data_IF_895836362071
#
_entry.id   IF_895836362071
#
_cell.length_a   1.000
_cell.length_b   1.000
_cell.length_c   1.000
_cell.angle_alpha   90.00
_cell.angle_beta   90.00
_cell.angle_gamma   90.00
#
_symmetry.space_group_name_H-M   'P 1'
#
loop_
_entity.id
_entity.type
_entity.pdbx_description
1 polymer ?
#
# COMPACT_ATOMS: atom_id res chain seq x y z
N UNK A 1 25.29 0.43 6.27
CA UNK A 1 23.77 0.88 5.36
C UNK A 1 23.09 -0.34 4.81
N UNK A 2 24.30 -1.28 4.50
CA UNK A 2 23.85 -2.23 3.00
C UNK A 2 22.19 -2.93 3.53
N UNK A 3 21.67 -2.89 4.92
CA UNK A 3 20.30 -3.77 5.08
C UNK A 3 19.29 -3.13 4.86
N UNK A 4 19.59 -1.80 5.35
CA UNK A 4 18.60 -0.80 4.77
C UNK A 4 17.85 -0.57 3.74
N UNK A 5 19.07 -0.29 2.83
CA UNK A 5 18.59 -0.06 1.37
C UNK A 5 18.28 -1.35 0.55
N UNK A 6 18.46 -2.65 1.20
CA UNK A 6 18.44 -3.79 0.82
C UNK A 6 16.72 -4.35 1.55
N UNK A 7 16.06 -3.93 2.34
CA UNK A 7 14.84 -3.50 2.95
C UNK A 7 13.64 -2.91 1.95
N UNK A 8 14.61 -1.37 1.65
CA UNK A 8 13.75 -0.38 0.67
C UNK A 8 13.74 -1.21 -0.61
N UNK A 9 14.43 -1.56 -1.21
CA UNK A 9 14.46 -2.16 -2.57
C UNK A 9 13.52 -3.39 -2.72
N UNK A 10 13.43 -4.70 -1.43
CA UNK A 10 12.77 -5.58 -1.60
C UNK A 10 11.05 -5.13 -1.27
N UNK A 11 10.90 -3.85 -0.85
CA UNK A 11 9.77 -3.47 -0.40
C UNK A 11 9.55 -2.66 -2.07
N UNK A 12 9.98 -1.98 -2.60
CA UNK A 12 9.36 -1.10 -4.30
C UNK A 12 9.27 -2.46 -4.75
N UNK A 13 9.97 -3.42 -5.01
CA UNK A 13 9.61 -4.90 -6.14
C UNK A 13 8.18 -5.69 -5.74
N UNK A 14 8.27 -5.58 -4.46
CA UNK A 14 7.10 -6.08 -3.36
C UNK A 14 5.65 -5.52 -3.88
N UNK A 15 5.73 -3.96 -3.76
CA UNK A 15 4.82 -3.20 -3.83
C UNK A 15 4.09 -2.93 -5.65
N UNK A 16 5.46 -2.82 -6.62
CA UNK A 16 5.80 -2.77 -7.60
C UNK A 16 5.10 -4.32 -8.18
N UNK A 17 5.27 -5.47 -7.63
CA UNK A 17 4.76 -6.61 -7.70
C UNK A 17 2.99 -6.72 -7.71
N UNK A 18 3.01 -6.51 -6.43
CA UNK A 18 1.39 -6.32 -6.17
C UNK A 18 0.39 -5.12 -6.70
N UNK A 19 0.89 -3.76 -7.17
CA UNK A 19 0.62 -3.02 -8.14
C UNK A 19 0.11 -3.73 -9.68
N UNK A 20 1.12 -4.42 -10.05
CA UNK A 20 1.34 -4.95 -11.29
C UNK A 20 0.48 -6.05 -11.20
N UNK A 21 0.49 -7.10 -10.39
CA UNK A 21 -0.97 -8.17 -10.35
C UNK A 21 -1.86 -7.31 -10.11
N UNK A 22 -2.59 -6.86 -9.46
CA UNK A 22 -3.33 -6.00 -8.99
C UNK A 22 -4.16 -5.50 -10.44
N UNK A 23 -3.50 -4.51 -11.36
CA UNK A 23 -3.95 -4.64 -12.41
C UNK A 23 -3.96 -5.29 -13.50
N UNK A 24 -3.10 -6.51 -13.66
CA UNK A 24 -3.42 -7.51 -14.36
C UNK A 24 -5.07 -8.38 -13.88
N UNK A 25 -5.48 -8.58 -12.77
CA UNK A 25 -5.87 -9.46 -12.48
C UNK A 25 -7.32 -8.65 -12.04
N UNK A 26 -7.70 -7.29 -12.97
CA UNK A 26 -8.80 -6.33 -12.91
C UNK A 26 -9.81 -7.25 -13.56
N UNK A 27 -10.09 -8.25 -13.97
CA UNK A 27 -11.08 -9.24 -14.33
C UNK A 27 -11.62 -10.53 -14.07
N UNK A 28 -10.33 -11.12 -13.08
CA UNK A 28 -10.51 -11.78 -12.41
C UNK A 28 -10.78 -12.37 -10.94
N UNK A 29 -11.81 -12.53 -10.25
CA UNK A 29 -12.42 -12.31 -9.20
C UNK A 29 -11.28 -13.58 -8.57
N UNK A 30 -10.25 -13.21 -7.61
CA UNK A 30 -9.31 -13.56 -6.91
C UNK A 30 -9.74 -14.55 -5.66
N UNK A 31 -9.19 -15.52 -5.09
CA UNK A 31 -9.82 -16.45 -4.16
C UNK A 31 -9.21 -15.11 -2.89
N UNK A 32 -10.43 -15.08 -2.13
CA UNK A 32 -10.62 -14.13 -1.28
C UNK A 32 -9.38 -13.79 0.33
N UNK A 33 -8.03 -15.30 0.07
CA UNK A 33 -7.23 -15.96 0.87
C UNK A 33 -5.85 -14.69 0.26
N UNK A 34 -5.85 -14.97 -0.85
CA UNK A 34 -4.91 -14.32 -1.92
C UNK A 34 -4.65 -12.60 -1.58
N UNK A 35 -5.72 -11.85 -1.56
CA UNK A 35 -5.91 -10.68 -1.16
C UNK A 35 -5.42 -10.46 0.17
N UNK A 36 -6.08 -11.27 0.59
CA UNK A 36 -6.02 -10.93 2.57
C UNK A 36 -4.36 -11.39 2.90
N UNK A 37 -3.53 -12.11 1.95
CA UNK A 37 -2.24 -12.63 1.95
C UNK A 37 -1.01 -11.21 1.70
N UNK A 38 -1.71 -10.80 0.57
CA UNK A 38 -1.30 -9.42 0.57
C UNK A 38 -1.30 -8.07 1.52
N UNK A 39 -2.34 -8.21 1.88
CA UNK A 39 -2.55 -7.09 3.09
C UNK A 39 -1.84 -7.55 4.62
N UNK A 40 -1.27 -8.82 4.87
CA UNK A 40 -1.10 -9.45 6.11
C UNK A 40 0.78 -9.02 5.67
N UNK A 41 1.18 -8.78 4.44
CA UNK A 41 2.52 -8.77 4.17
C UNK A 41 2.71 -7.25 3.95
N UNK A 42 2.07 -6.26 3.61
CA UNK A 42 2.43 -4.84 3.43
C UNK A 42 2.67 -4.30 4.92
N UNK A 43 1.51 -4.38 5.78
CA UNK A 43 1.65 -3.82 6.90
C UNK A 43 3.04 -3.11 7.56
N UNK A 44 3.50 -5.15 8.01
CA UNK A 44 4.83 -5.23 9.14
C UNK A 44 6.10 -4.84 8.05
N UNK A 45 5.89 -4.62 6.74
CA UNK A 45 7.05 -4.32 5.52
C UNK A 45 6.95 -2.56 6.15
N UNK A 46 5.84 -1.74 5.66
CA UNK A 46 6.02 -0.37 5.61
C UNK A 46 6.29 -0.09 7.58
N UNK A 47 6.10 -1.06 8.47
CA UNK A 47 6.59 -0.66 10.01
C UNK A 47 7.73 -0.70 10.13
N UNK A 48 8.78 -2.18 9.49
CA UNK A 48 9.89 -2.39 9.44
C UNK A 48 11.03 -1.08 9.12
N UNK A 49 10.19 -0.28 7.67
CA UNK A 49 10.60 0.44 6.91
C UNK A 49 10.56 1.90 7.28
N UNK A 50 9.68 2.36 8.40
CA UNK A 50 9.03 3.32 9.30
C UNK A 50 10.09 3.34 10.03
N UNK A 51 10.62 2.22 10.69
CA UNK A 51 11.13 1.79 12.46
C UNK A 51 12.71 2.30 11.91
N UNK A 52 12.84 1.74 10.61
CA UNK A 52 14.55 1.36 10.28
C UNK A 52 14.87 2.70 9.67
N UNK A 53 13.87 3.76 9.21
CA UNK A 53 14.22 5.24 9.11
C UNK A 53 14.19 5.76 10.35
N UNK A 54 12.90 6.23 11.03
CA UNK A 54 13.27 6.52 12.25
C UNK A 54 14.89 6.29 13.14
N UNK A 55 14.76 5.02 13.25
CA UNK A 55 16.51 4.43 13.57
C UNK A 55 17.48 5.31 13.09
N UNK A 56 17.97 5.51 12.27
CA UNK A 56 18.39 6.31 11.36
C UNK A 56 18.49 7.73 11.68
N UNK A 57 17.51 8.14 11.47
CA UNK A 57 17.11 9.70 11.79
C UNK A 57 17.65 9.81 13.58
N UNK A 58 16.95 9.04 14.48
CA UNK A 58 17.74 9.17 16.11
C UNK A 58 19.29 9.08 16.33
N UNK A 59 19.86 8.29 14.78
CA UNK A 59 21.39 8.24 15.03
C UNK A 59 21.94 9.09 14.64
N UNK A 60 21.12 10.13 13.54
CA UNK A 60 22.20 11.21 12.96
C UNK A 60 22.39 12.45 13.58
N UNK A 61 20.70 12.67 14.36
CA UNK A 61 20.19 13.64 14.82
C UNK A 61 20.75 14.04 16.22
N UNK A 62 20.23 12.72 17.15
CA UNK A 62 20.79 12.77 18.34
C UNK A 62 18.85 12.77 18.88
N UNK A 63 17.91 13.22 18.40
CA UNK A 63 16.58 13.62 18.75
C UNK A 63 15.41 12.72 18.10
N UNK A 64 15.23 11.75 19.24
CA UNK A 64 13.63 11.22 18.89
C UNK A 64 12.67 12.64 18.17
N UNK A 65 12.61 12.74 16.39
CA UNK A 65 11.72 13.36 16.42
C UNK A 65 10.03 12.79 16.50
N UNK A 66 9.50 13.33 16.85
CA UNK A 66 8.19 13.37 18.15
C UNK A 66 7.10 13.22 16.68
N UNK A 67 7.30 13.90 15.71
CA UNK A 67 6.54 14.61 14.75
C UNK A 67 6.62 14.20 13.35
N UNK A 68 5.75 14.17 12.27
CA UNK A 68 5.42 13.18 11.00
C UNK A 68 6.23 14.68 10.05
N UNK A 69 6.96 15.71 10.60
CA UNK A 69 7.57 16.48 10.27
C UNK A 69 8.65 15.90 9.52
N UNK A 70 9.32 15.35 10.23
CA UNK A 70 10.49 14.73 9.40
C UNK A 70 10.37 13.82 8.34
N UNK A 71 9.05 13.19 8.32
CA UNK A 71 8.79 12.16 7.41
C UNK A 71 8.56 13.13 6.11
N UNK A 72 7.91 14.00 6.20
CA UNK A 72 7.43 15.79 5.42
C UNK A 72 9.10 16.65 4.86
N UNK A 73 9.64 16.26 5.87
CA UNK A 73 11.56 16.71 5.37
C UNK A 73 11.97 15.91 4.41
N UNK A 74 11.95 14.49 5.02
CA UNK A 74 12.94 13.83 4.23
C UNK A 74 12.27 13.21 2.41
N UNK A 75 11.23 13.42 2.17
CA UNK A 75 10.21 13.17 1.17
C UNK A 75 10.66 14.54 0.51
N UNK A 76 10.39 16.18 0.96
CA UNK A 76 10.36 17.27 0.18
C UNK A 76 11.76 17.63 -0.15
N UNK A 77 13.10 16.82 1.00
CA UNK A 77 14.39 16.99 0.51
C UNK A 77 14.70 16.26 -0.61
N UNK A 78 14.44 15.12 -1.13
CA UNK A 78 15.01 13.86 -1.55
C UNK A 78 14.32 13.51 -3.10
N UNK A 79 12.64 13.80 -3.14
CA UNK A 79 11.78 13.53 -4.05
C UNK A 79 11.49 14.87 -5.02
N UNK A 80 11.38 14.83 -6.20
CA UNK A 80 10.81 15.97 -7.08
C UNK A 80 9.54 16.29 -6.65
N UNK A 81 8.92 17.17 -6.89
CA UNK A 81 7.72 17.58 -6.31
C UNK A 81 6.51 16.90 -7.15
N UNK A 82 6.78 16.77 -8.57
CA UNK A 82 5.91 16.02 -9.34
C UNK A 82 6.04 14.60 -9.16
N UNK A 83 7.22 13.73 -8.69
CA UNK A 83 7.14 12.56 -7.92
C UNK A 83 5.60 12.64 -6.92
N UNK A 84 5.95 13.48 -5.40
CA UNK A 84 5.50 13.95 -4.61
C UNK A 84 4.00 13.73 -5.16
N UNK A 85 3.36 14.89 -6.00
CA UNK A 85 2.08 14.75 -6.69
C UNK A 85 1.30 13.90 -7.19
N UNK A 86 2.17 12.93 -7.93
CA UNK A 86 1.43 11.77 -8.26
C UNK A 86 1.12 10.57 -7.57
N UNK A 87 2.40 10.03 -6.21
CA UNK A 87 2.33 9.70 -5.59
C UNK A 87 1.22 9.44 -4.44
N UNK A 88 0.90 10.99 -4.15
CA UNK A 88 -0.56 11.40 -3.30
C UNK A 88 -1.39 11.21 -4.11
N UNK A 89 -1.71 11.03 -5.58
CA UNK A 89 -2.70 10.52 -6.39
C UNK A 89 -2.93 9.51 -6.43
N UNK A 90 -2.21 8.33 -6.32
CA UNK A 90 -2.01 7.39 -6.06
C UNK A 90 -2.48 7.10 -4.77
N UNK A 91 -2.34 7.34 -4.22
CA UNK A 91 -2.44 7.67 -2.63
C UNK A 91 -4.12 7.66 -2.16
N UNK A 92 -4.33 9.12 -2.77
CA UNK A 92 -5.76 9.21 -2.54
C UNK A 92 -7.14 8.33 -3.18
N UNK A 93 -6.19 8.01 -4.55
CA UNK A 93 -7.14 7.52 -5.85
C UNK A 93 -7.60 5.77 -4.76
N UNK A 94 -6.59 5.37 -4.05
CA UNK A 94 -6.96 4.08 -3.59
C UNK A 94 -7.77 4.27 -2.56
N UNK A 95 -7.62 5.18 -1.47
CA UNK A 95 -8.26 5.44 -0.07
C UNK A 95 -10.23 5.68 -1.02
N UNK A 96 -10.19 6.57 -1.99
CA UNK A 96 -11.41 7.06 -2.40
C UNK A 96 -11.90 5.58 -3.22
N UNK A 97 -11.24 4.76 -4.23
CA UNK A 97 -11.81 3.44 -4.23
C UNK A 97 -12.13 2.72 -2.85
N UNK A 98 -11.66 2.75 -1.81
CA UNK A 98 -11.76 2.10 -0.86
C UNK A 98 -13.43 2.37 0.02
N UNK A 99 -13.36 3.81 -0.04
CA UNK A 99 -14.63 4.40 0.69
C UNK A 99 -15.86 4.02 0.28
N UNK A 100 -15.92 4.33 -1.49
CA UNK A 100 -16.73 3.99 -2.39
C UNK A 100 -17.10 2.43 -2.37
N UNK A 101 -16.53 1.75 -2.09
CA UNK A 101 -16.34 0.20 -2.60
C UNK A 101 -17.36 -0.70 -1.00
N UNK A 102 -16.75 0.21 0.12
CA UNK A 102 -17.10 -0.56 0.88
C UNK A 102 -18.53 -0.84 2.05
N UNK A 103 -19.21 -0.94 0.91
CA UNK A 103 -20.99 -0.71 1.38
C UNK A 103 -21.62 -1.57 1.56
N UNK A 104 -21.67 -3.44 0.64
CA UNK A 104 -21.84 -4.14 0.86
C UNK A 104 -21.44 -5.48 1.12
N UNK A 105 -21.95 -6.33 1.62
CA UNK A 105 -21.30 -7.47 1.76
C UNK A 105 -21.63 -8.90 1.12
N UNK A 106 -20.96 -9.59 0.70
CA UNK A 106 -21.99 -10.34 -0.49
C UNK A 106 -21.74 -11.91 -0.27
N UNK A 107 -22.27 -12.45 0.04
CA UNK A 107 -22.12 -14.27 0.68
C UNK A 107 -22.42 -15.27 -0.01
N UNK A 108 -22.54 -16.15 -0.22
CA UNK A 108 -22.89 -17.34 -0.74
C UNK A 108 -23.40 -18.05 0.95
N UNK A 109 -24.54 -18.62 0.79
CA UNK A 109 -25.53 -19.48 1.34
C UNK A 109 -25.87 -20.54 1.46
N UNK A 110 -24.92 -21.29 0.62
CA UNK A 110 -25.16 -22.68 0.20
C UNK A 110 -26.85 -22.86 -0.76
N UNK A 111 -26.18 -24.35 -1.19
CA UNK A 111 -26.97 -24.57 -2.38
C UNK A 111 -27.34 -23.91 -3.51
N UNK A 112 -25.79 -23.03 -4.08
CA UNK A 112 -26.29 -22.44 -5.41
C UNK A 112 -27.11 -20.46 -4.98
N UNK A 113 -27.15 -20.84 -3.30
CA UNK A 113 -28.14 -19.38 -3.21
C UNK A 113 -27.32 -18.12 -3.27
N UNK A 114 -27.02 -16.83 -3.45
CA UNK A 114 -26.51 -15.91 -3.40
C UNK A 114 -27.24 -14.69 -2.57
N UNK A 115 -26.65 -13.81 -1.77
CA UNK A 115 -27.16 -12.68 -1.05
C UNK A 115 -25.78 -11.75 -0.55
N UNK A 116 -26.46 -10.59 -0.94
CA UNK A 116 -26.09 -9.50 -0.84
C UNK A 116 -26.69 -9.03 0.74
N UNK A 117 -25.93 -8.32 1.67
CA UNK A 117 -26.25 -7.54 3.08
C UNK A 117 -26.33 -6.09 2.84
N UNK A 118 -27.70 -5.53 2.25
CA UNK A 118 -27.89 -3.94 2.06
C UNK A 118 -28.43 -3.80 3.70
N UNK A 119 -27.98 -2.46 4.37
CA UNK A 119 -28.29 -1.69 5.62
C UNK A 119 -29.14 -2.98 6.60
N UNK A 120 -28.46 -3.85 6.93
CA UNK A 120 -28.37 -5.35 7.78
C UNK A 120 -29.21 -6.59 7.07
N UNK A 121 -30.44 -6.14 6.16
CA UNK A 121 -30.82 -7.01 5.68
C UNK A 121 -30.38 -7.98 4.30
N UNK A 122 -30.92 -9.30 4.27
CA UNK A 122 -30.00 -10.13 3.74
C UNK A 122 -30.65 -10.21 2.19
N UNK A 123 -30.33 -10.19 0.92
CA UNK A 123 -31.45 -9.76 0.05
C UNK A 123 -30.97 -11.09 -0.88
N UNK A 124 -31.70 -11.77 -1.52
CA UNK A 124 -31.30 -13.02 -2.62
C UNK A 124 -31.00 -12.72 -3.80
N UNK A 125 -30.07 -12.64 -4.51
CA UNK A 125 -29.24 -12.07 -5.72
C UNK A 125 -28.90 -13.69 -6.61
N UNK A 126 -28.84 -13.28 -8.13
CA UNK A 126 -28.88 -13.87 -9.04
C UNK A 126 -26.94 -14.33 -8.99
N UNK A 127 -26.74 -15.36 -9.35
CA UNK A 127 -25.19 -15.95 -9.93
C UNK A 127 -24.09 -14.54 -10.22
N UNK A 128 -24.63 -13.76 -11.24
CA UNK A 128 -24.39 -12.57 -12.47
C UNK A 128 -23.87 -11.63 -11.33
N UNK A 129 -25.19 -11.59 -10.45
CA UNK A 129 -24.98 -9.99 -9.55
C UNK A 129 -23.98 -10.48 -8.31
N UNK A 130 -23.83 -11.40 -8.07
CA UNK A 130 -22.85 -12.02 -6.97
C UNK A 130 -21.68 -11.47 -7.47
N UNK A 131 -21.24 -12.23 -8.87
CA UNK A 131 -19.71 -12.23 -9.52
C UNK A 131 -19.73 -10.66 -9.43
N UNK A 132 -20.52 -9.82 -10.10
CA UNK A 132 -20.20 -8.30 -10.30
C UNK A 132 -19.61 -7.59 -8.71
N UNK A 133 -20.31 -7.88 -8.18
CA UNK A 133 -20.35 -7.33 -6.48
C UNK A 133 -19.22 -8.36 -6.16
N UNK A 134 -19.27 -9.11 -5.86
CA UNK A 134 -18.15 -9.55 -5.79
C UNK A 134 -16.74 -9.20 -5.54
N UNK A 135 -16.09 -9.35 -7.35
CA UNK A 135 -15.44 -8.04 -7.58
C UNK A 135 -15.09 -6.74 -7.31
N UNK A 136 -16.43 -6.15 -7.42
CA UNK A 136 -16.29 -4.85 -6.45
C UNK A 136 -15.92 -4.95 -5.00
N UNK A 137 -16.29 -5.63 -4.37
CA UNK A 137 -16.09 -5.82 -3.04
C UNK A 137 -14.60 -6.29 -2.92
N UNK A 138 -13.87 -7.21 -3.48
CA UNK A 138 -12.85 -6.95 -4.01
C UNK A 138 -11.74 -6.08 -4.14
N UNK A 139 -12.23 -5.67 -5.31
CA UNK A 139 -11.60 -3.59 -5.48
C UNK A 139 -11.50 -2.96 -4.19
N UNK A 140 -12.60 -3.04 -3.12
CA UNK A 140 -12.51 -1.88 -2.28
C UNK A 140 -11.36 -3.04 -0.88
N UNK A 141 -11.57 -4.50 -0.83
CA UNK A 141 -10.18 -4.81 -0.04
C UNK A 141 -8.88 -4.63 -0.52
N UNK A 142 -8.79 -4.37 -1.61
CA UNK A 142 -6.93 -4.42 -2.12
C UNK A 142 -7.09 -2.86 -2.25
N UNK A 143 -8.04 -1.55 -2.03
CA UNK A 143 -7.51 -0.20 -2.08
C UNK A 143 -6.60 0.08 -0.91
N UNK A 144 -7.23 0.00 0.09
CA UNK A 144 -6.37 -0.02 1.90
C UNK A 144 -4.81 -0.50 1.06
N UNK A 145 -4.43 -2.33 0.79
CA UNK A 145 -3.32 -2.10 0.96
C UNK A 145 -2.60 -1.45 -0.31
N UNK A 146 -2.73 -1.47 -1.59
CA UNK A 146 -2.81 -0.19 -2.74
C UNK A 146 -2.29 0.89 -1.86
N UNK A 147 -3.09 1.81 -1.50
CA UNK A 147 -2.20 2.94 -0.64
C UNK A 147 -1.55 2.79 0.22
N UNK A 148 -1.40 2.09 0.89
CA UNK A 148 -0.25 1.65 1.98
C UNK A 148 0.87 1.02 1.34
N UNK A 149 0.95 0.27 0.03
CA UNK A 149 1.76 -0.22 -0.76
C UNK A 149 2.71 1.26 -1.65
N UNK A 150 1.91 2.19 -1.91
CA UNK A 150 2.01 3.24 -2.35
C UNK A 150 3.05 4.49 -1.65
N UNK A 151 2.60 4.54 -0.65
CA UNK A 151 3.96 5.03 0.57
C UNK A 151 4.47 4.28 1.77
N UNK A 152 4.83 3.25 1.06
CA UNK A 152 5.82 2.19 1.57
C UNK A 152 7.18 2.36 0.22
N UNK A 153 6.60 2.95 -1.02
CA UNK A 153 7.31 3.09 -2.17
C UNK A 153 8.31 4.12 -2.33
N UNK A 154 7.74 5.32 -1.57
CA UNK A 154 7.60 6.78 -1.91
C UNK A 154 8.71 6.65 -0.60
N UNK A 155 8.09 6.54 0.54
CA UNK A 155 9.19 6.08 1.73
C UNK A 155 10.52 5.78 1.71
N UNK A 156 10.85 4.53 0.97
CA UNK A 156 11.78 3.53 0.80
C UNK A 156 12.59 4.10 -0.73
N UNK A 157 11.66 4.78 -1.41
CA UNK A 157 12.89 5.56 -2.93
C UNK A 157 13.38 6.71 -2.03
N UNK A 158 12.93 7.15 -0.69
CA UNK A 158 13.42 9.00 -0.69
C UNK A 158 14.74 8.11 0.24
N UNK A 159 14.43 7.40 1.35
CA UNK A 159 15.66 6.83 1.75
C UNK A 159 16.92 6.28 1.07
N UNK A 160 16.47 5.89 -0.24
CA UNK A 160 17.67 5.12 -1.07
C UNK A 160 18.04 6.79 -1.75
N UNK A 161 17.03 7.55 -2.39
CA UNK A 161 17.95 8.72 -2.76
C UNK A 161 18.79 9.47 -1.75
N UNK A 162 18.34 9.65 -0.65
CA UNK A 162 19.30 10.27 0.35
C UNK A 162 20.57 9.32 0.92
N UNK A 163 20.65 8.09 0.74
CA UNK A 163 21.81 6.88 0.90
C UNK A 163 22.52 7.76 -0.44
N UNK A 164 22.15 7.70 -1.78
CA UNK A 164 22.80 8.11 -2.78
C UNK A 164 23.52 9.23 -2.96
N UNK A 165 22.67 9.93 -2.51
CA UNK A 165 23.14 11.44 -2.18
C UNK A 165 24.28 11.76 -1.35
N UNK A 166 24.57 10.57 0.21
CA UNK A 166 25.49 10.52 0.81
C UNK A 166 26.16 10.18 0.24
N UNK A 167 26.69 8.96 -0.24
CA UNK A 167 27.59 8.24 -0.85
C UNK A 167 28.11 9.23 -1.70
N UNK A 168 27.52 10.20 -2.79
CA UNK A 168 27.79 11.04 -3.78
C UNK A 168 28.57 12.17 -2.83
N UNK A 169 28.62 12.75 -1.86
CA UNK A 169 29.17 13.92 -0.60
C UNK A 169 30.56 13.06 0.03
N UNK A 170 30.63 11.73 0.25
CA UNK A 170 31.72 10.96 0.63
C UNK A 170 32.71 11.03 -0.26
N UNK A 171 34.30 11.62 0.60
CA UNK A 171 35.28 11.44 -0.18
C UNK A 171 35.83 9.85 -0.47
N UNK A 172 35.84 9.19 -1.39
CA UNK A 172 36.10 8.05 -1.83
C UNK A 172 37.70 8.07 -1.41
N UNK A 173 37.97 7.59 0.27
CA UNK A 173 38.81 6.56 1.05
C UNK A 173 39.42 5.51 0.18
#
# INVERSE_FOLDING_TARGET
>A
MRWVRRIALAEIVWCAGLLAASTLLGGIPLPTPIVMSAFLLALPVLGVTVFAARRLEIRETGRAATSGYWLWRLLRETMPGWLLIASLLLFVGFWVVGAFYMGSSVKELGAGTYAVQNHGQWTVISKAQYLHLKAQQQRGFLSVPGGLCVAAAVLSTALLRREARREAVRPKS
#
